data_IF_698604367241
#
_entry.id   IF_698604367241
#
_cell.length_a   1.000
_cell.length_b   1.000
_cell.length_c   1.000
_cell.angle_alpha   90.00
_cell.angle_beta   90.00
_cell.angle_gamma   90.00
#
_symmetry.space_group_name_H-M   'P 1'
#
loop_
_entity.id
_entity.type
_entity.pdbx_description
1 polymer ?
#
# COMPACT_ATOMS: atom_id res chain seq x y z
N UNK A 1 -16.47 14.84 -16.09
CA UNK A 1 -15.60 15.70 -14.23
C UNK A 1 -15.16 14.96 -13.71
N UNK A 2 -15.93 14.30 -13.23
CA UNK A 2 -15.46 12.77 -12.10
C UNK A 2 -14.81 11.83 -12.32
N UNK A 3 -15.50 10.54 -13.55
CA UNK A 3 -14.44 10.16 -14.43
C UNK A 3 -13.60 10.58 -13.86
N UNK A 4 -12.59 11.49 -14.78
CA UNK A 4 -10.98 11.87 -14.39
C UNK A 4 -10.82 11.73 -13.56
N UNK A 5 -11.14 11.98 -12.39
CA UNK A 5 -10.50 12.39 -11.10
C UNK A 5 -10.81 10.47 -10.31
N UNK A 6 -12.05 10.34 -10.59
CA UNK A 6 -12.16 8.85 -9.86
C UNK A 6 -11.31 8.20 -10.86
N UNK A 7 -10.68 7.92 -12.01
CA UNK A 7 -9.56 7.12 -12.26
C UNK A 7 -8.40 7.53 -12.15
N UNK A 8 -7.64 8.47 -11.67
CA UNK A 8 -7.09 8.97 -11.24
C UNK A 8 -6.13 8.06 -9.41
N UNK A 9 -7.50 8.51 -8.86
CA UNK A 9 -7.73 7.93 -7.37
C UNK A 9 -7.23 6.55 -7.36
N UNK A 10 -8.23 5.64 -8.60
CA UNK A 10 -7.65 4.25 -8.82
C UNK A 10 -6.29 4.14 -9.34
N UNK A 11 -5.84 5.02 -9.99
CA UNK A 11 -4.11 4.54 -10.51
C UNK A 11 -3.45 4.76 -9.27
N UNK A 12 -3.77 5.36 -8.30
CA UNK A 12 -3.29 5.89 -6.91
C UNK A 12 -3.34 4.90 -6.19
N UNK A 13 -4.49 4.21 -6.19
CA UNK A 13 -4.79 2.88 -5.12
C UNK A 13 -4.27 1.54 -5.94
N UNK A 14 -3.64 1.79 -7.11
CA UNK A 14 -3.30 0.51 -8.01
C UNK A 14 -1.45 1.10 -7.49
N UNK A 15 -0.98 1.65 -7.76
CA UNK A 15 0.23 1.70 -7.20
C UNK A 15 0.48 1.69 -5.70
N UNK A 16 -0.04 1.93 -5.03
CA UNK A 16 -0.21 1.71 -3.55
C UNK A 16 -0.27 0.31 -3.00
N UNK A 17 -1.38 -0.66 -3.61
CA UNK A 17 -1.34 -1.93 -3.56
C UNK A 17 -0.14 -2.56 -4.41
N UNK A 18 1.08 -2.13 -4.83
CA UNK A 18 2.11 -2.59 -5.44
C UNK A 18 2.83 -2.64 -4.81
N UNK A 19 2.99 -1.31 -3.69
CA UNK A 19 3.55 -1.26 -2.54
C UNK A 19 3.79 -2.06 -1.35
N UNK A 20 2.28 -2.33 -1.26
CA UNK A 20 2.19 -3.06 -0.25
C UNK A 20 2.79 -4.50 -0.39
N UNK A 21 2.27 -4.88 -1.77
CA UNK A 21 3.10 -6.15 -2.16
C UNK A 21 4.57 -6.66 -2.33
N UNK A 22 4.92 -5.35 -2.31
CA UNK A 22 6.68 -5.09 -2.63
C UNK A 22 7.07 -5.44 -0.74
N UNK A 23 6.62 -4.61 -0.08
CA UNK A 23 6.83 -4.54 1.84
C UNK A 23 6.07 -6.04 2.43
N UNK A 24 5.25 -6.89 1.57
CA UNK A 24 4.64 -8.26 2.10
C UNK A 24 6.02 -9.23 1.72
N UNK A 25 6.80 -9.14 0.56
CA UNK A 25 7.51 -9.89 0.34
C UNK A 25 8.96 -9.72 1.12
N UNK A 26 9.06 -8.43 0.98
CA UNK A 26 10.33 -8.08 1.98
C UNK A 26 10.27 -8.56 3.49
N UNK A 27 8.94 -8.67 3.86
CA UNK A 27 8.96 -9.33 4.53
C UNK A 27 8.71 -10.72 5.20
N UNK A 28 8.55 -11.28 3.73
CA UNK A 28 8.27 -12.61 4.14
C UNK A 28 10.25 -12.96 4.08
N UNK A 29 10.89 -12.39 3.08
CA UNK A 29 12.47 -12.58 2.87
C UNK A 29 13.28 -12.50 3.99
N UNK A 30 12.58 -11.35 5.11
CA UNK A 30 13.44 -10.45 6.10
C UNK A 30 12.95 -11.93 7.40
N UNK A 31 11.95 -12.32 7.15
CA UNK A 31 11.64 -13.60 8.42
C UNK A 31 12.48 -14.83 8.10
N UNK A 32 12.40 -15.27 6.96
CA UNK A 32 13.61 -16.69 6.36
C UNK A 32 15.06 -16.13 6.20
N UNK A 33 15.50 -14.90 6.18
CA UNK A 33 16.94 -14.36 6.40
C UNK A 33 17.03 -13.98 8.29
N UNK A 34 16.94 -15.09 8.63
CA UNK A 34 17.68 -14.69 9.94
C UNK A 34 18.89 -13.72 9.45
N UNK A 35 19.09 -12.66 10.05
CA UNK A 35 20.16 -11.62 10.17
C UNK A 35 19.54 -10.32 8.78
N UNK A 36 18.96 -9.21 8.86
CA UNK A 36 19.68 -8.44 8.67
C UNK A 36 19.83 -7.49 9.35
N UNK A 37 20.58 -6.90 10.55
CA UNK A 37 21.13 -5.76 11.30
C UNK A 37 20.46 -4.73 10.49
N UNK A 38 19.45 -4.08 10.95
CA UNK A 38 19.06 -2.61 10.19
C UNK A 38 17.45 -2.36 10.45
N UNK A 39 16.69 -2.07 11.86
CA UNK A 39 15.58 -1.86 12.20
C UNK A 39 14.60 -1.48 11.15
N UNK A 40 14.61 -1.70 9.56
CA UNK A 40 13.35 -1.09 8.83
C UNK A 40 12.29 -1.77 9.51
N UNK A 41 11.29 -0.64 9.79
CA UNK A 41 10.17 -0.80 10.67
C UNK A 41 8.96 -1.15 9.24
N UNK A 42 9.08 -2.40 8.37
CA UNK A 42 8.18 -2.94 7.40
C UNK A 42 7.17 -3.33 7.94
N UNK A 43 6.98 -3.42 9.57
CA UNK A 43 5.22 -3.44 9.69
C UNK A 43 4.44 -2.35 10.03
N UNK A 44 5.34 -0.89 10.71
CA UNK A 44 4.70 0.08 10.34
C UNK A 44 4.55 0.98 8.99
N UNK A 45 5.46 0.73 7.87
CA UNK A 45 5.21 0.52 6.33
C UNK A 45 4.22 -0.35 5.81
N UNK A 46 3.82 -1.23 6.39
CA UNK A 46 2.36 -2.17 5.83
C UNK A 46 1.17 -1.23 6.06
N UNK A 47 1.47 -1.04 7.62
CA UNK A 47 0.12 -0.52 8.49
C UNK A 47 -0.46 0.91 7.86
N UNK A 48 0.41 1.90 7.39
CA UNK A 48 0.40 3.09 6.66
C UNK A 48 0.18 2.77 5.14
N UNK A 49 0.60 2.08 4.42
CA UNK A 49 -0.19 1.27 3.10
C UNK A 49 -1.59 0.89 3.27
N UNK A 50 -1.86 -0.23 3.82
CA UNK A 50 -3.21 -0.40 4.31
C UNK A 50 -4.04 0.69 4.68
N UNK A 51 -3.51 1.86 5.73
CA UNK A 51 -5.07 2.81 6.09
C UNK A 51 -4.92 3.90 4.43
N UNK A 52 -4.12 4.17 3.69
CA UNK A 52 -3.99 5.13 2.31
C UNK A 52 -4.74 4.15 1.65
N UNK A 53 -5.09 3.07 1.32
CA UNK A 53 -5.61 1.76 -0.07
C UNK A 53 -7.23 1.82 0.74
N UNK A 54 -7.14 1.96 2.06
CA UNK A 54 -8.96 1.84 2.06
C UNK A 54 -9.10 3.10 2.37
N UNK A 55 -8.02 4.13 2.93
CA UNK A 55 -9.11 5.93 2.53
C UNK A 55 -9.37 5.93 1.11
N UNK A 56 -8.09 5.56 0.06
CA UNK A 56 -8.72 5.63 -1.51
C UNK A 56 -9.68 5.25 -1.87
N UNK A 57 -9.75 3.37 -1.29
CA UNK A 57 -11.43 2.95 -1.97
C UNK A 57 -12.32 3.66 -1.11
N UNK A 58 -12.78 4.26 0.20
CA UNK A 58 -13.69 4.91 0.73
C UNK A 58 -13.94 6.25 -0.39
N UNK A 59 -12.50 6.99 -0.66
CA UNK A 59 -12.96 8.29 -1.27
C UNK A 59 -13.82 8.01 -2.75
N UNK A 60 -13.51 6.77 -3.51
CA UNK A 60 -13.53 6.50 -4.92
C UNK A 60 -15.11 6.17 -4.84
N UNK A 61 -15.45 5.01 -3.43
CA UNK A 61 -16.98 4.95 -3.13
C UNK A 61 -17.80 5.96 -3.32
N UNK A 62 -16.89 7.37 -2.72
CA UNK A 62 -18.22 8.47 -2.84
C UNK A 62 -18.08 9.22 -4.08
N UNK A 63 -17.71 9.08 -4.99
CA UNK A 63 -17.58 9.34 -6.38
C UNK A 63 -18.81 8.26 -7.17
N UNK A 64 -19.16 7.88 -6.78
CA UNK A 64 -20.13 6.99 -7.83
C UNK A 64 -21.46 7.95 -7.93
#
# INVERSE_FOLDING_TARGET
>A
MNDDFRLKLIKIREEKIAHLDELLEMKIRATSKKEVKGSIDIDGMIIHEQIAIASLSDAIARLT
#
